data_IF_637742051390
#
_entry.id   IF_637742051390
#
_cell.length_a   1.000
_cell.length_b   1.000
_cell.length_c   1.000
_cell.angle_alpha   90.00
_cell.angle_beta   90.00
_cell.angle_gamma   90.00
#
_symmetry.space_group_name_H-M   'P 1'
#
loop_
_entity.id
_entity.type
_entity.pdbx_description
1 polymer ?
#
# COMPACT_ATOMS: atom_id res chain seq x y z
N UNK A 1 4.57 -9.69 -14.88
CA UNK A 1 3.70 -9.69 -12.68
C UNK A 1 4.73 -8.58 -12.28
N UNK A 2 6.10 -7.80 -12.79
CA UNK A 2 6.69 -7.29 -11.68
C UNK A 2 6.30 -5.70 -12.08
N UNK A 3 5.95 -5.59 -13.63
CA UNK A 3 5.38 -4.02 -13.94
C UNK A 3 4.04 -3.76 -12.79
N UNK A 4 3.32 -4.75 -12.41
CA UNK A 4 2.15 -5.01 -11.47
C UNK A 4 2.28 -4.34 -9.87
N UNK A 5 3.46 -4.60 -9.55
CA UNK A 5 4.02 -4.93 -7.93
C UNK A 5 4.45 -3.62 -7.84
N UNK A 6 5.66 -2.88 -9.03
CA UNK A 6 5.68 -1.70 -8.94
C UNK A 6 4.74 -0.44 -9.04
N UNK A 7 3.86 -0.40 -9.73
CA UNK A 7 2.78 -0.10 -9.77
C UNK A 7 1.99 0.34 -8.82
N UNK A 8 1.75 -0.76 -7.93
CA UNK A 8 1.07 -1.34 -6.61
C UNK A 8 2.23 -0.85 -5.44
N UNK A 9 3.08 -0.70 -5.39
CA UNK A 9 4.09 0.00 -4.74
C UNK A 9 4.48 1.59 -4.66
N UNK A 10 4.51 2.44 -5.74
CA UNK A 10 4.80 3.64 -6.11
C UNK A 10 3.13 4.16 -5.53
N UNK A 11 2.00 3.50 -5.91
CA UNK A 11 0.71 3.64 -5.46
C UNK A 11 0.66 4.16 -3.86
N UNK A 12 0.98 2.75 -3.59
CA UNK A 12 1.47 3.02 -1.44
C UNK A 12 2.12 4.24 -1.26
N UNK A 13 3.35 4.33 -1.81
CA UNK A 13 4.19 5.31 -1.19
C UNK A 13 3.47 6.81 -1.44
N UNK A 14 2.74 6.93 -2.54
CA UNK A 14 2.26 8.28 -3.21
C UNK A 14 1.07 9.00 -2.21
N UNK A 15 0.57 7.82 -1.78
CA UNK A 15 -0.58 7.52 -0.75
C UNK A 15 -0.06 8.37 0.52
N UNK A 16 0.71 7.55 1.06
CA UNK A 16 1.65 7.87 2.42
C UNK A 16 2.24 9.53 2.15
N UNK A 17 3.25 9.54 0.86
CA UNK A 17 3.28 11.20 1.11
C UNK A 17 2.19 12.07 1.07
N UNK A 18 1.32 11.66 0.65
CA UNK A 18 0.41 13.01 0.50
C UNK A 18 -0.40 12.98 1.89
N UNK A 19 -0.76 11.89 2.96
CA UNK A 19 -1.32 11.73 4.02
C UNK A 19 0.27 12.73 5.04
N UNK A 20 1.22 12.41 5.09
CA UNK A 20 2.25 12.88 5.71
C UNK A 20 2.87 14.20 5.41
N UNK A 21 2.38 14.54 4.10
CA UNK A 21 2.16 16.60 3.61
C UNK A 21 0.79 17.26 4.21
N UNK A 22 -0.11 16.32 4.29
CA UNK A 22 -1.62 16.79 5.10
C UNK A 22 -0.99 17.18 6.49
N UNK A 23 -0.97 16.21 6.99
CA UNK A 23 -0.38 15.97 8.73
C UNK A 23 0.78 17.23 8.87
N UNK A 24 2.10 17.15 8.14
CA UNK A 24 2.61 18.37 8.40
C UNK A 24 1.87 19.74 8.12
N UNK A 25 0.74 20.00 7.39
CA UNK A 25 0.77 20.93 6.81
C UNK A 25 -0.56 21.64 8.48
N UNK A 26 -0.94 19.76 9.06
CA UNK A 26 -1.95 20.52 10.02
C UNK A 26 -1.25 20.31 11.71
N UNK A 27 0.61 20.16 11.39
CA UNK A 27 1.44 20.37 12.57
C UNK A 27 1.01 19.21 13.52
N UNK A 28 0.60 18.00 12.72
CA UNK A 28 0.38 16.81 13.25
C UNK A 28 1.67 16.11 12.80
N UNK A 29 2.30 15.31 13.69
CA UNK A 29 3.56 14.56 13.59
C UNK A 29 3.12 13.07 12.03
N UNK A 30 3.76 13.37 11.28
CA UNK A 30 3.64 12.00 10.10
C UNK A 30 3.65 10.91 10.71
N UNK A 31 2.95 10.02 10.03
CA UNK A 31 3.36 8.17 10.72
C UNK A 31 2.82 7.63 9.37
N UNK A 32 3.17 6.39 9.57
CA UNK A 32 3.06 4.89 8.36
C UNK A 32 1.24 4.83 7.84
N UNK A 33 0.82 5.14 8.59
CA UNK A 33 -0.91 4.93 8.20
C UNK A 33 -1.41 5.62 7.33
N UNK A 34 -2.31 5.37 6.21
CA UNK A 34 -3.00 5.77 5.34
C UNK A 34 -4.65 5.27 6.21
N UNK A 35 -5.12 6.77 6.10
CA UNK A 35 -6.83 6.40 6.30
C UNK A 35 -7.74 6.18 5.82
N UNK A 36 -8.38 4.98 5.27
CA UNK A 36 -8.54 4.54 4.01
C UNK A 36 -10.09 5.67 3.85
N UNK A 37 -10.57 6.02 5.00
CA UNK A 37 -12.21 7.19 5.19
C UNK A 37 -11.69 8.36 4.06
N UNK A 38 -10.02 8.56 3.98
CA UNK A 38 -10.26 9.87 3.86
C UNK A 38 -9.98 9.89 2.58
N UNK A 39 -9.93 9.22 1.98
CA UNK A 39 -9.44 8.52 0.91
C UNK A 39 -10.62 8.90 -0.46
N UNK A 40 -10.22 9.25 -1.63
CA UNK A 40 -11.15 9.35 -2.26
C UNK A 40 -11.60 7.93 -3.40
N UNK A 41 -12.63 7.82 -3.72
CA UNK A 41 -13.18 7.09 -4.41
C UNK A 41 -12.22 5.88 -5.39
N UNK A 42 -11.28 6.76 -6.09
CA UNK A 42 -10.74 6.25 -6.84
C UNK A 42 -9.19 5.77 -6.29
N UNK A 43 -8.64 7.03 -5.12
CA UNK A 43 -7.55 6.18 -4.10
C UNK A 43 -7.87 4.98 -3.38
N UNK A 44 -9.01 4.79 -3.50
CA UNK A 44 -9.32 3.74 -2.85
C UNK A 44 -9.22 2.79 -3.13
N UNK A 45 -10.26 2.45 -4.43
CA UNK A 45 -10.07 1.41 -5.57
C UNK A 45 -8.43 1.35 -5.77
N UNK A 46 -8.12 1.92 -5.91
CA UNK A 46 -6.42 1.60 -6.02
C UNK A 46 -5.99 0.88 -5.04
N UNK A 47 -6.07 1.06 -3.71
CA UNK A 47 -5.31 0.73 -2.78
C UNK A 47 -5.96 -0.76 -2.65
N UNK A 48 -7.29 -1.08 -2.49
CA UNK A 48 -7.43 -2.19 -2.81
C UNK A 48 -6.48 -3.31 -3.74
N UNK A 49 -6.63 -2.34 -4.78
CA UNK A 49 -5.86 -3.52 -5.64
C UNK A 49 -4.37 -3.91 -5.29
N UNK A 50 -3.95 -2.33 -4.77
CA UNK A 50 -2.47 -2.70 -4.11
C UNK A 50 -2.77 -4.11 -3.06
N UNK A 51 -3.22 -3.58 -2.00
CA UNK A 51 -3.49 -4.85 -0.74
C UNK A 51 -3.51 -6.37 -1.25
N UNK A 52 -4.58 -6.12 -2.49
CA UNK A 52 -4.79 -7.37 -3.50
C UNK A 52 -3.88 -8.13 -4.12
N UNK A 53 -2.54 -7.00 -4.51
CA UNK A 53 -1.50 -7.44 -5.11
C UNK A 53 -0.38 -8.29 -4.26
N UNK A 54 -0.47 -7.95 -3.12
CA UNK A 54 1.05 -7.90 -1.95
C UNK A 54 0.38 -9.32 -1.16
N UNK A 55 -1.26 -9.15 -1.09
CA UNK A 55 -1.50 -10.92 -0.46
C UNK A 55 -1.35 -11.75 -1.57
N UNK A 56 -1.52 -11.89 -2.89
CA UNK A 56 -0.99 -12.62 -3.76
C UNK A 56 0.49 -12.86 -3.89
N UNK A 57 1.22 -11.71 -3.74
CA UNK A 57 3.28 -11.78 -3.61
C UNK A 57 2.92 -13.11 -2.30
N UNK A 58 2.46 -12.71 -1.23
CA UNK A 58 3.01 -12.83 0.06
C UNK A 58 2.27 -14.78 0.05
N UNK A 59 1.18 -14.86 -0.79
CA UNK A 59 0.94 -16.40 -0.83
C UNK A 59 1.97 -17.05 -1.35
N UNK A 60 2.70 -16.31 -2.78
CA UNK A 60 3.57 -17.01 -3.96
C UNK A 60 4.89 -17.53 -2.95
N UNK A 61 5.36 -16.70 -1.64
CA UNK A 61 6.66 -16.46 -1.94
C UNK A 61 6.43 -17.67 -0.36
N UNK A 62 5.11 -17.68 0.15
CA UNK A 62 5.05 -18.64 1.28
C UNK A 62 5.13 -19.93 1.22
N UNK A 63 4.43 -20.16 -0.43
CA UNK A 63 4.43 -21.57 -0.66
C UNK A 63 6.29 -22.17 -1.06
N UNK A 64 6.80 -20.67 -1.47
CA UNK A 64 8.02 -21.06 -2.31
C UNK A 64 9.42 -21.21 -0.73
N UNK A 65 9.06 -20.69 0.26
CA UNK A 65 10.06 -20.88 1.50
C UNK A 65 8.96 -21.87 2.86
N UNK A 66 8.14 -22.54 2.10
CA UNK A 66 7.77 -23.42 3.12
C UNK A 66 8.92 -24.25 3.45
N UNK A 67 9.38 -24.38 3.94
CA UNK A 67 10.28 -25.50 5.02
C UNK A 67 9.58 -27.20 4.95
N UNK A 68 10.04 -28.12 3.85
CA UNK A 68 9.59 -29.65 4.06
C UNK A 68 9.81 -29.71 6.09
N UNK A 69 8.69 -29.54 6.47
CA UNK A 69 8.17 -30.60 7.54
C UNK A 69 8.51 -32.44 6.99
#
# INVERSE_FOLDING_TARGET
MGRRIEEALSLVFFLRLKEHVNRSRRGEMPNHYINPHELNPHDTSCLIQAMRTVKQLQKLTARRFRKPG
#
